data_IF_423663285775
#
_entry.id   IF_423663285775
#
_cell.length_a   1.000
_cell.length_b   1.000
_cell.length_c   1.000
_cell.angle_alpha   90.00
_cell.angle_beta   90.00
_cell.angle_gamma   90.00
#
_symmetry.space_group_name_H-M   'P 1'
#
loop_
_entity.id
_entity.type
_entity.pdbx_description
1 polymer ?
#
# COMPACT_ATOMS: atom_id res chain seq x y z
N UNK A 1 20.27 19.13 -7.28
CA UNK A 1 18.96 19.76 -7.16
C UNK A 1 18.12 20.31 -8.24
N UNK A 2 16.98 19.23 -8.09
CA UNK A 2 16.01 18.71 -9.56
C UNK A 2 15.30 19.91 -9.09
N UNK A 3 14.75 20.73 -9.46
CA UNK A 3 13.97 22.10 -9.48
C UNK A 3 13.08 21.77 -10.76
N UNK A 4 11.51 21.73 -10.41
CA UNK A 4 10.96 22.42 -11.06
C UNK A 4 9.62 23.35 -11.38
N UNK A 5 9.40 23.56 -12.24
CA UNK A 5 8.55 24.63 -12.42
C UNK A 5 7.09 24.00 -12.76
N UNK A 6 5.97 24.21 -11.94
CA UNK A 6 4.82 23.99 -11.57
C UNK A 6 4.28 24.93 -13.16
N UNK A 7 3.65 23.20 -13.91
CA UNK A 7 2.42 23.80 -14.67
C UNK A 7 0.95 23.86 -14.41
N UNK A 8 0.59 24.20 -15.54
CA UNK A 8 -1.15 24.11 -15.50
C UNK A 8 -2.08 23.04 -15.47
N UNK A 9 -2.54 22.90 -14.05
CA UNK A 9 -2.99 21.57 -13.30
C UNK A 9 -2.36 20.90 -12.38
N UNK A 10 -0.68 20.92 -12.40
CA UNK A 10 -0.31 20.22 -11.21
C UNK A 10 -1.07 20.36 -9.90
N UNK A 11 -0.57 19.20 -8.66
CA UNK A 11 -0.46 19.45 -7.57
C UNK A 11 0.95 18.53 -6.96
N UNK A 12 0.78 18.65 -5.82
CA UNK A 12 1.83 18.20 -5.26
C UNK A 12 1.64 16.57 -5.10
N UNK A 13 0.25 16.04 -5.16
CA UNK A 13 -0.56 14.97 -5.47
C UNK A 13 0.10 13.84 -6.27
N UNK A 14 0.00 14.42 -7.57
CA UNK A 14 -0.45 14.15 -9.50
C UNK A 14 1.76 14.14 -9.42
N UNK A 15 2.25 15.09 -8.71
CA UNK A 15 3.59 15.21 -8.99
C UNK A 15 4.17 14.23 -8.14
N UNK A 16 3.56 13.75 -7.42
CA UNK A 16 4.47 12.38 -6.01
C UNK A 16 3.81 11.38 -7.46
N UNK A 17 2.71 10.95 -7.77
CA UNK A 17 2.34 10.02 -8.35
C UNK A 17 3.11 9.84 -9.00
N UNK A 18 3.51 10.69 -10.03
CA UNK A 18 4.16 10.47 -11.46
C UNK A 18 5.94 10.02 -10.98
N UNK A 19 6.13 10.17 -9.39
CA UNK A 19 7.69 10.35 -9.16
C UNK A 19 7.88 9.12 -8.17
N UNK A 20 6.65 8.22 -7.80
CA UNK A 20 6.34 7.05 -6.86
C UNK A 20 7.04 7.63 -6.00
N UNK A 21 6.36 8.85 -5.25
CA UNK A 21 6.88 9.47 -3.33
C UNK A 21 5.57 9.60 -3.06
N UNK A 22 5.62 10.09 -2.14
CA UNK A 22 4.34 10.71 -1.12
C UNK A 22 4.44 12.05 -1.60
N UNK A 23 3.31 13.07 -1.28
CA UNK A 23 2.83 14.44 -0.97
C UNK A 23 3.43 14.79 -0.24
N UNK A 24 3.39 14.23 1.17
CA UNK A 24 4.57 14.77 2.22
C UNK A 24 5.69 15.04 2.16
N UNK A 25 6.47 14.21 0.97
CA UNK A 25 8.05 14.37 0.87
C UNK A 25 8.23 15.75 -0.05
N UNK A 26 7.24 16.19 -0.38
CA UNK A 26 7.10 17.42 -1.28
C UNK A 26 7.19 18.79 -0.44
N UNK A 27 6.32 18.69 0.72
CA UNK A 27 5.78 19.39 1.45
C UNK A 27 7.29 19.69 2.53
N UNK A 28 7.84 18.89 2.99
CA UNK A 28 8.94 18.71 3.92
C UNK A 28 10.25 19.32 3.08
N UNK A 29 10.47 18.94 1.49
CA UNK A 29 11.39 19.54 0.44
C UNK A 29 11.16 21.02 0.39
N UNK A 30 9.90 21.19 0.63
CA UNK A 30 9.42 22.60 0.36
C UNK A 30 8.67 23.43 1.57
N UNK A 31 9.58 23.94 2.28
CA UNK A 31 8.76 24.57 3.71
C UNK A 31 8.45 26.20 3.28
N UNK A 32 7.17 26.30 3.52
CA UNK A 32 6.67 27.62 3.18
C UNK A 32 5.91 27.73 2.12
N UNK A 33 5.98 26.35 1.19
CA UNK A 33 4.96 26.49 -0.15
C UNK A 33 3.31 25.70 0.56
N UNK A 34 2.29 26.09 -0.02
CA UNK A 34 1.36 25.56 0.76
C UNK A 34 0.65 24.80 -0.15
N UNK A 35 0.45 23.34 0.12
CA UNK A 35 0.14 22.57 -0.66
C UNK A 35 -1.46 22.71 -1.95
N UNK A 36 -2.35 23.09 -0.93
CA UNK A 36 -3.61 23.64 -1.79
C UNK A 36 -3.49 24.96 -2.32
N UNK A 37 -2.43 25.73 -2.66
CA UNK A 37 -2.42 26.50 -3.36
C UNK A 37 -0.51 26.81 -4.01
N UNK A 38 -0.71 25.99 -5.33
CA UNK A 38 0.48 26.10 -5.80
C UNK A 38 0.23 26.89 -7.16
N UNK A 39 1.23 27.92 -7.60
CA UNK A 39 1.47 28.68 -8.79
C UNK A 39 1.90 28.36 -9.78
N UNK A 40 0.94 28.39 -10.61
CA UNK A 40 1.80 27.98 -12.36
C UNK A 40 3.11 29.24 -12.65
N UNK A 41 3.92 28.45 -12.74
CA UNK A 41 5.35 29.06 -12.78
C UNK A 41 6.49 29.39 -11.67
N UNK A 42 5.52 28.77 -10.72
CA UNK A 42 6.19 28.64 -9.56
C UNK A 42 7.54 27.77 -9.47
N UNK A 43 8.74 27.90 -8.97
CA UNK A 43 9.75 26.62 -8.80
C UNK A 43 9.61 26.46 -7.56
N UNK A 44 9.69 24.74 -7.73
CA UNK A 44 9.49 23.66 -6.21
C UNK A 44 10.80 22.81 -6.51
N UNK A 45 11.11 22.14 -5.54
CA UNK A 45 11.87 21.55 -5.45
C UNK A 45 11.65 19.77 -5.30
N UNK A 46 11.77 18.71 -6.63
CA UNK A 46 11.88 17.46 -6.23
C UNK A 46 12.53 16.55 -5.08
N UNK A 47 11.72 15.84 -4.42
CA UNK A 47 12.30 14.93 -3.60
C UNK A 47 13.01 14.00 -4.30
N UNK A 48 14.60 13.28 -4.10
CA UNK A 48 14.90 12.22 -4.73
C UNK A 48 14.54 11.32 -4.34
N UNK A 49 13.45 10.62 -4.98
CA UNK A 49 13.18 9.25 -5.25
C UNK A 49 14.68 8.34 -5.44
N UNK A 50 14.80 7.87 -4.12
CA UNK A 50 15.58 6.54 -3.62
C UNK A 50 15.16 5.57 -4.72
N UNK A 51 15.05 5.39 -5.84
CA UNK A 51 14.75 4.07 -6.69
C UNK A 51 15.42 2.81 -5.95
N UNK A 52 15.03 2.61 -4.70
CA UNK A 52 15.24 1.22 -4.22
C UNK A 52 15.00 0.24 -5.80
N UNK A 53 16.54 0.33 -6.12
CA UNK A 53 16.69 -0.86 -7.06
C UNK A 53 16.31 -2.18 -6.52
N UNK A 54 15.57 -2.81 -6.75
CA UNK A 54 15.51 -4.13 -6.03
C UNK A 54 16.64 -4.92 -6.48
N UNK A 55 17.47 -4.97 -5.25
CA UNK A 55 18.66 -6.20 -4.80
C UNK A 55 18.25 -6.47 -3.03
N UNK A 56 17.37 -7.60 -3.61
CA UNK A 56 17.26 -8.52 -2.38
C UNK A 56 16.47 -8.24 -1.04
N UNK A 57 15.19 -8.30 -0.60
CA UNK A 57 15.41 -9.37 0.75
C UNK A 57 15.32 -10.74 0.28
N UNK A 58 16.63 -11.46 0.74
CA UNK A 58 16.49 -12.80 0.41
C UNK A 58 15.47 -13.22 1.78
N UNK A 59 14.96 -14.71 1.92
CA UNK A 59 14.46 -15.39 2.62
C UNK A 59 15.30 -15.61 3.75
N UNK A 60 14.06 -15.77 4.79
CA UNK A 60 14.33 -16.41 6.64
C UNK A 60 14.33 -15.76 7.55
N UNK A 61 13.30 -16.11 8.57
CA UNK A 61 12.83 -15.37 9.45
C UNK A 61 13.95 -14.95 10.38
N UNK A 62 13.78 -13.68 10.76
CA UNK A 62 14.25 -12.84 11.72
C UNK A 62 13.82 -11.57 11.96
N UNK A 63 12.58 -11.18 12.56
CA UNK A 63 11.82 -9.59 12.85
C UNK A 63 13.33 -9.25 13.68
N UNK A 64 13.95 -8.20 12.92
CA UNK A 64 13.94 -6.69 13.39
C UNK A 64 14.27 -5.69 12.17
N UNK A 65 13.64 -4.85 11.79
CA UNK A 65 13.48 -4.12 10.87
C UNK A 65 13.01 -2.83 11.50
N UNK A 66 13.73 -2.45 12.46
CA UNK A 66 13.83 -0.91 13.10
C UNK A 66 13.94 0.14 12.04
N UNK A 67 13.30 0.30 11.26
CA UNK A 67 13.55 1.32 9.90
C UNK A 67 12.06 1.40 9.40
N UNK A 68 11.35 2.11 9.53
CA UNK A 68 9.76 2.44 9.22
C UNK A 68 9.07 2.18 8.02
N UNK A 69 9.59 0.94 7.81
CA UNK A 69 9.33 -0.16 6.31
C UNK A 69 7.57 -0.11 7.12
N UNK A 70 6.51 0.38 6.95
CA UNK A 70 4.69 0.20 6.91
C UNK A 70 4.35 -0.74 6.09
N UNK A 71 4.63 -2.44 6.37
CA UNK A 71 4.39 -3.39 5.70
C UNK A 71 2.69 -3.73 6.12
N UNK A 72 1.89 -3.21 5.00
CA UNK A 72 0.41 -3.73 5.06
C UNK A 72 0.72 -5.39 5.46
N UNK A 73 0.19 -5.75 6.32
CA UNK A 73 -0.18 -7.51 6.48
C UNK A 73 -1.69 -7.79 6.81
N UNK A 74 -2.45 -8.45 6.01
CA UNK A 74 -3.33 -9.25 6.35
C UNK A 74 -3.65 -10.85 6.27
N UNK A 75 -3.56 -11.47 7.59
CA UNK A 75 -3.63 -12.52 7.90
C UNK A 75 -4.93 -12.87 8.08
N UNK A 76 -5.27 -14.30 7.58
CA UNK A 76 -6.86 -14.93 7.86
C UNK A 76 -6.61 -16.31 8.05
N UNK A 77 -6.80 -16.89 9.22
CA UNK A 77 -6.82 -17.98 9.71
C UNK A 77 -7.89 -18.66 9.57
N UNK A 78 -8.47 -19.80 9.16
CA UNK A 78 -9.18 -20.84 8.66
C UNK A 78 -9.05 -22.01 9.03
N UNK A 79 -9.75 -22.56 10.19
CA UNK A 79 -9.54 -23.90 10.39
C UNK A 79 -8.03 -24.62 10.73
N UNK A 80 -7.35 -24.03 10.78
CA UNK A 80 -6.05 -23.95 10.91
C UNK A 80 -5.00 -23.70 10.04
N UNK A 81 -5.51 -23.00 8.64
CA UNK A 81 -4.57 -22.99 7.45
C UNK A 81 -4.93 -21.43 7.54
N UNK A 82 -3.41 -20.54 7.68
CA UNK A 82 -2.76 -20.04 7.53
C UNK A 82 -2.76 -18.91 6.12
N UNK A 83 -3.78 -17.95 5.59
CA UNK A 83 -3.09 -17.13 4.89
C UNK A 83 -2.67 -15.70 5.19
N UNK A 84 -1.11 -15.45 4.64
CA UNK A 84 -0.87 -14.21 5.30
C UNK A 84 -0.48 -13.83 3.53
N UNK A 85 -0.86 -12.48 3.52
CA UNK A 85 -0.71 -11.47 2.67
C UNK A 85 -0.18 -10.00 2.80
N UNK A 86 1.39 -9.91 2.37
CA UNK A 86 2.03 -8.84 2.68
C UNK A 86 2.28 -8.26 1.52
N UNK A 87 1.91 -6.91 1.41
CA UNK A 87 2.31 -6.02 0.62
C UNK A 87 4.17 -5.40 0.66
N UNK A 88 5.18 -6.21 0.04
CA UNK A 88 6.40 -5.81 -0.17
C UNK A 88 6.13 -4.30 -1.12
N UNK A 89 6.24 -3.09 -0.68
CA UNK A 89 6.11 -2.02 -1.33
C UNK A 89 6.50 -0.55 -0.67
N UNK A 90 6.75 0.25 -1.39
CA UNK A 90 7.06 1.54 -0.30
C UNK A 90 6.08 1.91 -0.03
N UNK A 91 6.16 2.13 1.41
CA UNK A 91 5.27 2.67 2.45
C UNK A 91 4.80 4.25 2.51
N UNK A 92 5.24 4.82 1.17
CA UNK A 92 5.51 5.96 1.45
C UNK A 92 3.83 6.65 1.06
N UNK A 93 3.51 6.36 0.37
CA UNK A 93 2.13 6.42 -0.56
C UNK A 93 0.78 5.56 0.15
N UNK A 94 -0.36 6.07 0.74
CA UNK A 94 -1.26 5.52 1.30
C UNK A 94 -1.65 4.63 0.36
N UNK A 95 -2.45 3.35 1.03
CA UNK A 95 -2.45 2.24 0.06
C UNK A 95 -3.60 1.19 0.87
N UNK A 96 -4.21 0.65 0.09
CA UNK A 96 -5.49 -0.06 0.68
C UNK A 96 -5.40 -1.44 -0.03
N UNK A 97 -5.45 -2.56 1.18
CA UNK A 97 -5.39 -3.95 1.12
C UNK A 97 -6.62 -4.76 1.04
N UNK A 98 -7.24 -5.31 0.01
CA UNK A 98 -8.52 -5.98 0.31
C UNK A 98 -8.08 -7.69 0.15
N UNK A 99 -8.72 -8.31 0.69
CA UNK A 99 -8.41 -9.60 0.67
C UNK A 99 -10.01 -10.13 0.32
N UNK A 100 -10.80 -10.84 -0.97
CA UNK A 100 -12.29 -11.13 -0.74
C UNK A 100 -11.82 -12.81 -1.08
N UNK A 101 -12.88 -13.34 -0.02
CA UNK A 101 -12.89 -15.17 -0.29
C UNK A 101 -14.36 -14.99 -0.81
N UNK A 102 -15.08 -15.02 -1.61
CA UNK A 102 -16.33 -15.20 -2.38
C UNK A 102 -17.11 -16.39 -1.88
N UNK A 103 -16.26 -17.34 -1.69
CA UNK A 103 -17.07 -18.27 -1.16
C UNK A 103 -15.72 -19.70 -0.45
N UNK A 104 -16.23 -19.76 0.71
CA UNK A 104 -15.24 -20.93 1.46
C UNK A 104 -16.21 -21.98 1.68
N UNK A 105 -15.75 -23.24 1.87
CA UNK A 105 -16.47 -24.38 2.37
C UNK A 105 -15.17 -25.36 3.02
N UNK A 106 -15.82 -25.24 4.42
CA UNK A 106 -14.58 -26.11 4.92
C UNK A 106 -15.91 -27.51 5.64
N UNK A 107 -15.19 -28.39 5.51
CA UNK A 107 -15.59 -30.01 6.07
C UNK A 107 -14.89 -30.37 6.78
N UNK A 108 -15.35 -31.03 8.06
CA UNK A 108 -14.38 -31.72 9.11
C UNK A 108 -15.37 -33.05 9.28
N UNK A 109 -14.18 -34.36 9.36
CA UNK A 109 -14.99 -35.39 9.75
C UNK A 109 -14.38 -35.44 11.15
N UNK A 110 -15.17 -36.25 12.03
CA UNK A 110 -15.09 -36.30 13.33
C UNK A 110 -15.13 -37.74 13.19
N UNK A 111 -14.31 -38.62 14.03
CA UNK A 111 -14.27 -39.84 14.30
C UNK A 111 -14.50 -40.34 15.35
N UNK A 112 -15.94 -41.26 15.96
CA UNK A 112 -16.07 -41.58 17.45
C UNK A 112 -15.03 -41.95 18.19
N UNK A 113 -13.96 -42.69 17.70
CA UNK A 113 -13.00 -43.33 18.75
C UNK A 113 -11.85 -42.69 18.18
N UNK A 114 -11.52 -41.40 17.58
CA UNK A 114 -10.10 -41.02 17.23
C UNK A 114 -9.82 -39.54 17.13
N UNK A 115 -11.19 -38.94 17.47
CA UNK A 115 -11.54 -37.46 17.37
C UNK A 115 -11.39 -36.63 15.89
N UNK A 116 -11.08 -35.71 15.52
CA UNK A 116 -10.91 -34.86 14.37
C UNK A 116 -10.16 -35.04 13.57
N UNK A 117 -9.85 -36.12 12.51
CA UNK A 117 -8.95 -36.63 11.43
C UNK A 117 -8.71 -36.19 10.38
N UNK A 118 -9.70 -35.25 9.63
CA UNK A 118 -9.77 -34.51 8.85
C UNK A 118 -10.26 -33.45 8.29
N UNK A 119 -9.79 -31.95 8.01
CA UNK A 119 -10.46 -31.35 7.85
C UNK A 119 -10.10 -30.69 6.41
N UNK A 120 -11.35 -30.64 5.40
CA UNK A 120 -11.46 -29.81 4.07
C UNK A 120 -11.44 -28.63 4.09
N UNK A 121 -10.61 -27.80 3.54
CA UNK A 121 -11.16 -26.51 2.80
C UNK A 121 -11.06 -26.21 1.39
N UNK A 122 -11.98 -26.23 1.17
CA UNK A 122 -12.31 -25.80 -0.40
C UNK A 122 -12.42 -24.08 -0.28
N UNK A 123 -11.87 -23.25 -1.56
CA UNK A 123 -11.73 -22.24 -2.00
C UNK A 123 -11.59 -22.15 -3.31
N UNK A 124 -13.18 -21.17 -3.58
CA UNK A 124 -13.33 -21.59 -4.86
C UNK A 124 -12.64 -20.26 -5.73
N UNK A 125 -12.09 -19.31 -5.26
CA UNK A 125 -11.29 -17.86 -5.85
C UNK A 125 -11.07 -17.23 -4.48
N UNK A 126 -10.17 -16.52 -4.66
CA UNK A 126 -8.84 -15.55 -3.92
C UNK A 126 -9.03 -13.98 -4.77
N UNK A 127 -9.54 -13.21 -4.56
CA UNK A 127 -9.43 -11.71 -4.80
C UNK A 127 -8.35 -10.86 -4.16
N UNK A 128 -7.37 -10.68 -4.29
CA UNK A 128 -6.19 -9.60 -3.81
C UNK A 128 -6.17 -8.28 -4.26
N UNK A 129 -6.45 -7.26 -3.74
CA UNK A 129 -6.38 -6.40 -4.74
C UNK A 129 -5.37 -5.12 -3.92
N UNK A 130 -4.46 -4.33 -4.26
CA UNK A 130 -3.52 -3.81 -3.93
C UNK A 130 -3.75 -2.20 -4.50
N UNK A 131 -4.12 -1.19 -4.17
CA UNK A 131 -4.58 -0.10 -4.57
C UNK A 131 -4.02 1.36 -4.20
N UNK A 132 -3.31 2.24 -4.40
CA UNK A 132 -2.91 2.93 -3.82
C UNK A 132 -4.37 4.05 -3.39
N UNK A 133 -4.33 4.22 -2.26
CA UNK A 133 -5.66 4.89 -1.39
C UNK A 133 -5.41 6.67 -2.36
N UNK A 134 -6.65 6.93 -2.92
CA UNK A 134 -6.58 8.80 -3.28
C UNK A 134 -6.82 8.99 -2.25
N UNK A 135 -5.68 9.90 -1.48
CA UNK A 135 -6.86 11.20 0.14
C UNK A 135 -7.25 12.10 -1.21
N UNK A 136 -8.80 12.42 -1.53
CA UNK A 136 -9.28 13.65 -1.54
C UNK A 136 -10.03 13.91 -3.02
N UNK A 137 -10.51 13.36 -3.28
CA UNK A 137 -11.50 14.18 -4.30
C UNK A 137 -12.50 14.44 -2.69
N UNK A 138 -12.38 15.02 -2.15
CA UNK A 138 -13.45 15.52 -1.60
C UNK A 138 -14.05 17.70 -1.61
N UNK A 139 -15.27 17.06 -2.24
CA UNK A 139 -15.52 18.14 -3.46
C UNK A 139 -15.52 19.90 -2.86
N UNK A 140 -16.31 20.14 -4.01
CA UNK A 140 -16.29 22.03 -4.35
C UNK A 140 -15.92 22.13 -5.97
N UNK A 141 -16.45 22.38 -6.61
CA UNK A 141 -17.37 23.41 -6.56
C UNK A 141 -19.00 23.55 -7.45
N UNK A 142 -19.93 23.53 -7.04
CA UNK A 142 -21.45 24.40 -7.69
C UNK A 142 -20.63 25.66 -7.89
N UNK A 143 -21.09 25.99 -9.50
CA UNK A 143 -22.24 27.12 -10.11
C UNK A 143 -22.03 26.77 -11.77
#
# INVERSE_FOLDING_TARGET
MNEYIIKPGDNFYRLAQHKGCSWQDFVEVNPGIDPCCLQVGQKIRLPETKRVESSECCGELRSSCSGDNRCDEVLIDIAGAQFRVTRNGEPKVPHEVHMIIPRIEIRKVEHPQSGIIETTIMISNINIVNSPRREGEGGGSKE
#
